data_IF_745537967968
#
_entry.id   IF_745537967968
#
_cell.length_a   1.000
_cell.length_b   1.000
_cell.length_c   1.000
_cell.angle_alpha   90.00
_cell.angle_beta   90.00
_cell.angle_gamma   90.00
#
_symmetry.space_group_name_H-M   'P 1'
#
loop_
_entity.id
_entity.type
_entity.pdbx_description
1 polymer ?
#
# COMPACT_ATOMS: atom_id res chain seq x y z
N UNK A 1 -1.70 -9.80 -0.16
CA UNK A 1 -3.19 -9.44 -0.10
C UNK A 1 -4.02 -10.60 -0.99
N UNK A 2 -4.86 -10.87 -0.40
CA UNK A 2 -5.91 -11.38 -1.82
C UNK A 2 -7.17 -10.51 -1.65
N UNK A 3 -7.80 -10.51 -3.63
CA UNK A 3 -8.74 -9.99 -3.40
C UNK A 3 -9.36 -10.86 -4.64
N UNK A 4 -10.76 -10.76 -4.77
CA UNK A 4 -11.50 -11.04 -6.14
C UNK A 4 -11.62 -10.18 -7.15
N UNK A 5 -12.47 -10.53 -8.13
CA UNK A 5 -12.69 -9.85 -9.80
C UNK A 5 -13.65 -8.77 -8.83
N UNK A 6 -13.90 -8.26 -7.88
CA UNK A 6 -15.25 -7.20 -7.08
C UNK A 6 -14.94 -5.89 -7.27
N UNK A 7 -15.22 -4.94 -7.34
CA UNK A 7 -14.52 -3.67 -6.87
C UNK A 7 -14.69 -3.25 -5.33
N UNK A 8 -15.94 -3.98 -4.51
CA UNK A 8 -15.89 -3.42 -3.34
C UNK A 8 -14.33 -4.66 -2.66
N UNK A 9 -14.57 -5.51 -2.96
CA UNK A 9 -13.33 -6.44 -2.08
C UNK A 9 -11.44 -5.74 -2.78
N UNK A 10 -11.55 -4.78 -4.11
CA UNK A 10 -10.42 -4.55 -4.50
C UNK A 10 -10.11 -2.97 -3.98
N UNK A 11 -10.93 -2.20 -3.65
CA UNK A 11 -11.26 -1.07 -2.20
C UNK A 11 -10.97 -1.65 -1.15
N UNK A 12 -11.12 -2.35 -0.26
CA UNK A 12 -11.06 -3.27 0.96
C UNK A 12 -9.61 -3.10 0.61
N UNK A 13 -8.90 -3.84 0.16
CA UNK A 13 -7.39 -4.21 -0.60
C UNK A 13 -6.62 -3.48 -0.81
N UNK A 14 -7.31 -2.22 -1.42
CA UNK A 14 -6.23 -1.00 -1.50
C UNK A 14 -6.10 -0.05 -0.07
N UNK A 15 -7.22 -0.04 0.81
CA UNK A 15 -7.29 0.40 2.52
C UNK A 15 -6.04 -0.44 2.87
N UNK A 16 -5.81 -1.86 2.78
CA UNK A 16 -5.77 -2.55 4.13
C UNK A 16 -4.06 -2.32 3.64
N UNK A 17 -3.95 -2.09 1.96
CA UNK A 17 -2.38 -2.37 1.47
C UNK A 17 -1.80 -0.56 2.32
N UNK A 18 -2.45 -0.16 2.38
CA UNK A 18 -2.07 1.82 2.94
C UNK A 18 -2.05 1.34 4.34
N UNK A 19 -2.85 1.13 4.80
CA UNK A 19 -2.65 0.50 6.46
C UNK A 19 -1.57 -0.30 6.68
N UNK A 20 -1.10 -1.31 5.95
CA UNK A 20 -0.24 -1.92 6.39
C UNK A 20 1.25 -1.38 6.36
N UNK A 21 1.16 -0.74 4.88
CA UNK A 21 2.22 0.21 4.50
C UNK A 21 2.78 1.04 6.29
N UNK A 22 1.66 1.78 6.62
CA UNK A 22 1.67 2.81 7.49
C UNK A 22 2.45 2.26 8.34
N UNK A 23 2.55 0.62 8.65
CA UNK A 23 2.96 0.06 9.96
C UNK A 23 4.27 -0.51 9.28
N UNK A 24 4.28 -0.60 8.41
CA UNK A 24 5.87 -0.92 7.88
C UNK A 24 5.68 -2.45 7.63
N UNK A 25 4.38 -3.04 8.11
CA UNK A 25 4.53 -4.48 7.35
C UNK A 25 4.03 -5.15 5.84
N UNK A 26 4.74 -5.38 4.97
CA UNK A 26 4.64 -5.58 3.74
C UNK A 26 4.42 -6.57 3.20
N UNK A 27 3.24 -6.24 2.52
CA UNK A 27 2.45 -7.22 1.20
C UNK A 27 3.97 -7.29 0.07
N UNK A 28 4.46 -8.63 -0.47
CA UNK A 28 5.13 -9.19 -1.35
C UNK A 28 4.44 -9.29 -2.83
N UNK A 29 2.99 -10.24 -2.82
CA UNK A 29 2.17 -10.13 -3.94
C UNK A 29 0.83 -9.45 -3.81
N UNK A 30 -0.05 -9.91 -4.55
CA UNK A 30 -1.45 -9.58 -4.41
C UNK A 30 -1.94 -10.99 -5.34
N UNK A 31 -2.84 -11.59 -4.80
CA UNK A 31 -3.54 -12.76 -5.09
C UNK A 31 -4.76 -12.47 -5.77
N UNK A 32 -4.75 -12.66 -6.96
CA UNK A 32 -6.46 -12.15 -7.69
C UNK A 32 -6.93 -13.67 -7.72
N UNK A 33 -8.15 -14.04 -6.86
CA UNK A 33 -8.80 -15.26 -6.74
C UNK A 33 -10.27 -15.11 -7.77
N UNK A 34 -10.74 -16.50 -7.57
CA UNK A 34 -11.92 -16.49 -8.55
C UNK A 34 -11.75 -16.21 -9.69
N UNK A 35 -10.54 -16.01 -10.05
CA UNK A 35 -10.65 -15.83 -11.77
C UNK A 35 -11.35 -16.95 -12.60
N UNK A 36 -12.31 -16.62 -13.99
CA UNK A 36 -12.90 -17.04 -14.82
C UNK A 36 -12.04 -18.09 -15.49
N UNK A 37 -12.24 -19.72 -15.46
CA UNK A 37 -11.53 -20.47 -15.76
C UNK A 37 -11.44 -20.76 -17.64
N UNK A 38 -9.93 -21.24 -18.19
CA UNK A 38 -10.15 -21.00 -19.12
C UNK A 38 -11.08 -21.56 -20.37
N UNK A 39 -11.92 -22.69 -19.66
CA UNK A 39 -13.21 -22.93 -20.49
C UNK A 39 -14.35 -21.98 -20.60
N UNK A 40 -14.16 -21.20 -19.58
CA UNK A 40 -15.25 -20.18 -19.82
C UNK A 40 -15.48 -19.20 -21.17
N UNK A 41 -14.07 -19.42 -21.44
CA UNK A 41 -14.12 -18.30 -23.05
C UNK A 41 -14.85 -19.01 -24.04
N UNK A 42 -15.28 -20.20 -24.22
CA UNK A 42 -16.13 -21.28 -25.53
C UNK A 42 -17.16 -20.85 -24.85
N UNK A 43 -18.06 -20.53 -23.54
CA UNK A 43 -19.42 -20.41 -23.34
C UNK A 43 -20.11 -18.75 -23.73
N UNK A 44 -20.65 -18.49 -24.54
CA UNK A 44 -20.83 -16.96 -24.93
C UNK A 44 -21.94 -16.46 -23.81
N UNK A 45 -22.44 -17.06 -22.45
CA UNK A 45 -22.64 -16.66 -21.64
C UNK A 45 -21.46 -16.08 -21.02
N UNK A 46 -20.42 -16.31 -20.74
CA UNK A 46 -19.35 -15.38 -19.63
C UNK A 46 -18.78 -14.41 -20.39
N UNK A 47 -19.05 -14.17 -21.64
CA UNK A 47 -18.20 -13.28 -22.41
C UNK A 47 -18.40 -12.07 -21.46
N UNK A 48 -19.44 -11.12 -21.29
CA UNK A 48 -19.27 -9.71 -20.61
C UNK A 48 -18.86 -9.77 -19.00
N UNK A 49 -18.73 -11.46 -18.41
CA UNK A 49 -18.27 -10.95 -17.36
C UNK A 49 -16.35 -11.79 -17.64
N UNK A 50 -16.26 -12.06 -18.40
CA UNK A 50 -14.52 -12.26 -18.66
C UNK A 50 -14.07 -10.67 -19.52
N UNK A 51 -14.77 -9.96 -19.62
CA UNK A 51 -14.59 -8.31 -19.74
C UNK A 51 -14.33 -7.83 -18.70
N UNK A 52 -15.32 -7.67 -17.97
CA UNK A 52 -15.05 -7.20 -16.60
C UNK A 52 -13.85 -7.68 -15.64
N UNK A 53 -14.09 -8.95 -15.82
CA UNK A 53 -12.98 -9.55 -15.13
C UNK A 53 -11.54 -8.77 -15.72
N UNK A 54 -11.53 -8.65 -16.97
CA UNK A 54 -9.63 -8.17 -17.32
C UNK A 54 -9.63 -6.63 -17.30
N UNK A 55 -10.70 -5.98 -17.26
CA UNK A 55 -10.78 -4.75 -16.55
C UNK A 55 -10.61 -4.57 -15.46
N UNK A 56 -11.19 -5.32 -14.39
CA UNK A 56 -10.55 -5.21 -12.66
C UNK A 56 -9.03 -5.69 -12.55
N UNK A 57 -8.91 -6.90 -13.30
CA UNK A 57 -7.44 -7.56 -13.51
C UNK A 57 -6.29 -6.43 -13.62
N UNK A 58 -6.62 -5.36 -14.75
CA UNK A 58 -5.38 -3.98 -14.99
C UNK A 58 -5.55 -3.15 -14.12
N UNK A 59 -6.90 -2.68 -13.42
CA UNK A 59 -7.18 -2.12 -12.22
C UNK A 59 -6.41 -2.36 -11.16
N UNK A 60 -6.61 -3.75 -10.43
CA UNK A 60 -5.78 -4.64 -9.61
C UNK A 60 -4.24 -3.79 -9.98
N UNK A 61 -3.56 -4.19 -11.09
CA UNK A 61 -2.37 -4.36 -11.49
C UNK A 61 -1.78 -2.95 -11.38
N UNK A 62 -2.54 -1.88 -12.04
CA UNK A 62 -2.46 -0.40 -11.90
C UNK A 62 -2.62 0.19 -10.13
N UNK A 63 -2.93 -0.40 -9.36
CA UNK A 63 -3.51 0.15 -7.93
C UNK A 63 -2.52 -0.25 -7.38
N UNK A 64 -1.75 -1.74 -7.42
CA UNK A 64 -0.77 -2.78 -6.39
C UNK A 64 0.76 -2.54 -6.94
N UNK A 65 0.78 -2.16 -8.54
CA UNK A 65 2.38 -1.95 -8.79
C UNK A 65 3.09 -1.37 -7.84
N UNK A 66 4.25 -1.51 -7.53
CA UNK A 66 4.74 -2.43 -8.48
C UNK A 66 4.71 -4.03 -7.91
N UNK A 67 3.81 -4.70 -6.86
CA UNK A 67 3.56 -5.42 -6.48
C UNK A 67 2.96 -6.67 -7.44
N UNK A 68 3.55 -7.86 -7.77
CA UNK A 68 3.32 -9.05 -8.42
C UNK A 68 1.98 -9.35 -8.11
N UNK A 69 1.12 -9.67 -9.04
CA UNK A 69 -0.27 -10.61 -9.18
C UNK A 69 -0.18 -11.43 -9.48
N UNK A 70 -0.64 -12.87 -8.29
CA UNK A 70 -0.82 -14.25 -8.87
C UNK A 70 -2.40 -14.59 -8.99
N UNK A 71 -2.60 -15.19 -10.12
CA UNK A 71 -3.76 -15.45 -10.53
C UNK A 71 -3.93 -16.54 -9.65
N UNK A 72 -5.57 -16.98 -9.31
CA UNK A 72 -6.28 -18.19 -8.85
C UNK A 72 -7.29 -18.46 -9.75
N UNK A 73 -7.20 -19.59 -10.58
CA UNK A 73 -8.59 -19.70 -10.73
C UNK A 73 -9.73 -20.00 -10.06
N UNK A 74 -11.01 -19.71 -10.68
CA UNK A 74 -12.18 -20.13 -9.95
C UNK A 74 -12.19 -21.78 -9.91
N UNK A 75 -12.49 -22.67 -8.98
CA UNK A 75 -12.45 -23.77 -8.76
C UNK A 75 -13.60 -24.41 -9.08
N UNK A 76 -14.00 -25.75 -9.58
CA UNK A 76 -15.34 -26.76 -9.86
C UNK A 76 -15.95 -26.99 -8.34
N UNK A 77 -15.04 -27.26 -7.41
CA UNK A 77 -15.74 -26.90 -6.12
C UNK A 77 -15.09 -26.66 -5.07
N UNK A 78 -15.21 -26.90 -3.69
CA UNK A 78 -14.60 -25.89 -2.50
C UNK A 78 -13.33 -27.00 -2.61
N UNK A 79 -12.22 -26.26 -2.05
CA UNK A 79 -10.75 -26.72 -2.02
C UNK A 79 -10.47 -27.40 -0.89
N UNK A 80 -10.95 -28.95 -0.80
CA UNK A 80 -10.57 -29.11 0.82
C UNK A 80 -9.66 -30.58 0.27
N UNK A 81 -9.15 -30.41 0.98
CA UNK A 81 -7.94 -31.62 1.55
C UNK A 81 -6.85 -31.62 0.95
N UNK A 82 -5.62 -32.54 1.05
CA UNK A 82 -4.32 -31.95 0.33
C UNK A 82 -4.15 -32.04 -1.16
N UNK A 83 -4.76 -33.17 -1.60
CA UNK A 83 -4.81 -32.86 -3.29
C UNK A 83 -5.34 -31.55 -4.00
N UNK A 84 -6.58 -31.01 -3.53
CA UNK A 84 -7.34 -29.88 -4.28
C UNK A 84 -6.27 -29.13 -3.82
N UNK A 85 -5.68 -28.79 -2.60
CA UNK A 85 -4.36 -27.48 -2.30
C UNK A 85 -3.42 -27.98 -2.82
N UNK A 86 -3.10 -28.80 -3.19
CA UNK A 86 -1.79 -29.04 -3.92
C UNK A 86 -1.90 -28.68 -5.34
N UNK A 87 -3.02 -29.03 -6.23
CA UNK A 87 -3.65 -28.93 -7.07
C UNK A 87 -3.58 -26.92 -7.39
N UNK A 88 -4.52 -26.38 -6.50
CA UNK A 88 -4.41 -24.77 -6.35
C UNK A 88 -3.38 -24.42 -6.12
N UNK A 89 -2.49 -24.56 -5.27
CA UNK A 89 -0.68 -24.06 -5.39
C UNK A 89 0.19 -23.82 -6.65
N UNK A 90 0.01 -25.46 -7.24
CA UNK A 90 0.84 -25.75 -8.53
C UNK A 90 0.29 -24.56 -9.42
N UNK A 91 -0.98 -24.11 -9.52
CA UNK A 91 -1.43 -23.25 -10.59
C UNK A 91 -1.26 -21.90 -9.98
N UNK A 92 -1.26 -21.59 -8.72
CA UNK A 92 -0.84 -20.33 -8.43
C UNK A 92 0.56 -19.62 -8.24
N UNK A 93 1.50 -20.60 -7.99
CA UNK A 93 2.81 -20.48 -7.88
C UNK A 93 3.73 -20.64 -9.34
N UNK A 94 2.95 -21.25 -10.42
CA UNK A 94 3.20 -21.63 -11.60
C UNK A 94 4.26 -21.42 -12.03
N UNK A 95 4.72 -19.77 -12.02
CA UNK A 95 5.86 -18.88 -12.58
C UNK A 95 6.80 -18.22 -11.33
N UNK A 96 6.46 -18.61 -10.33
CA UNK A 96 7.56 -18.42 -8.80
C UNK A 96 7.86 -19.41 -7.98
N UNK A 97 8.28 -19.14 -7.56
CA UNK A 97 8.75 -20.36 -6.34
C UNK A 97 8.02 -19.94 -5.24
N UNK A 98 6.69 -20.47 -4.57
CA UNK A 98 6.32 -20.25 -3.38
C UNK A 98 6.69 -19.97 -2.06
N UNK A 99 8.36 -19.83 -1.95
CA UNK A 99 8.79 -19.72 -0.78
C UNK A 99 9.97 -17.93 -1.50
N UNK A 100 9.55 -17.83 -2.81
CA UNK A 100 10.38 -16.55 -2.96
C UNK A 100 9.77 -14.93 -2.64
N UNK A 101 10.33 -14.13 -2.28
CA UNK A 101 10.08 -12.90 -1.82
C UNK A 101 9.79 -12.11 -3.04
N UNK A 102 8.93 -11.75 -3.66
CA UNK A 102 8.36 -11.60 -4.91
C UNK A 102 8.53 -9.56 -4.82
N UNK A 103 8.53 -9.08 -3.60
CA UNK A 103 8.53 -7.76 -3.33
C UNK A 103 8.88 -7.30 -2.27
N UNK A 104 9.92 -6.53 -2.46
CA UNK A 104 10.30 -5.22 -0.62
C UNK A 104 9.74 -4.45 -0.87
N UNK A 105 9.36 -3.93 0.46
CA UNK A 105 8.38 -2.91 0.50
C UNK A 105 9.59 -1.63 0.77
N UNK A 106 9.09 -0.39 0.92
CA UNK A 106 9.63 0.64 0.74
C UNK A 106 9.39 0.94 2.77
N UNK A 107 10.14 1.91 3.58
CA UNK A 107 10.17 1.63 4.63
C UNK A 107 10.42 3.40 5.41
N UNK A 108 10.54 4.21 5.93
CA UNK A 108 10.28 5.16 6.56
C UNK A 108 12.06 5.80 6.75
N UNK A 109 11.46 6.84 5.69
CA UNK A 109 13.79 7.27 5.63
C UNK A 109 12.96 8.73 6.47
N UNK A 110 14.45 8.78 6.65
CA UNK A 110 14.46 10.34 6.89
C UNK A 110 16.26 10.69 6.14
N UNK A 111 15.78 12.16 5.35
CA UNK A 111 16.95 12.49 4.63
C UNK A 111 17.01 14.23 4.67
N UNK A 112 18.03 14.50 4.45
CA UNK A 112 18.26 15.89 4.48
C UNK A 112 17.66 16.60 3.43
N UNK A 113 17.40 17.86 3.08
CA UNK A 113 16.56 18.28 1.76
C UNK A 113 17.45 19.15 1.28
N UNK A 114 18.81 19.57 1.53
CA UNK A 114 19.84 19.98 0.83
C UNK A 114 19.76 21.84 1.38
N UNK A 115 19.13 22.08 1.82
CA UNK A 115 18.29 23.53 2.45
C UNK A 115 18.62 23.94 3.98
N UNK A 116 19.33 22.51 4.11
CA UNK A 116 19.35 23.15 5.77
C UNK A 116 18.22 22.40 6.71
N UNK A 117 17.68 21.44 6.11
CA UNK A 117 16.48 20.69 7.15
C UNK A 117 16.55 19.60 6.59
N UNK A 118 15.31 18.74 7.07
CA UNK A 118 15.27 17.13 6.32
C UNK A 118 13.48 17.33 5.84
N UNK A 119 13.44 16.15 5.35
CA UNK A 119 12.47 15.22 4.53
C UNK A 119 12.40 13.70 5.84
N UNK A 120 10.72 13.44 6.52
CA UNK A 120 10.48 12.20 5.86
C UNK A 120 9.58 11.66 4.97
N UNK A 121 9.97 10.70 4.59
CA UNK A 121 9.38 10.07 3.00
C UNK A 121 8.29 8.51 4.42
N UNK A 122 7.37 8.64 4.07
CA UNK A 122 6.25 7.59 4.55
C UNK A 122 6.03 7.04 3.64
N UNK A 123 5.86 5.79 3.25
CA UNK A 123 5.39 4.96 2.48
C UNK A 123 3.96 5.20 2.67
N UNK A 124 2.87 5.45 1.98
CA UNK A 124 1.18 5.33 1.87
C UNK A 124 1.28 4.92 0.52
N UNK A 125 1.32 3.76 0.15
CA UNK A 125 0.60 3.62 -1.19
C UNK A 125 -0.70 3.93 -1.47
N UNK A 126 -1.09 4.72 -2.62
CA UNK A 126 -2.86 4.77 -2.73
C UNK A 126 -3.42 5.73 -1.56
N UNK A 127 -3.03 6.16 -0.53
CA UNK A 127 -3.65 6.95 0.27
C UNK A 127 -4.53 7.62 -0.42
N UNK A 128 -5.76 7.91 0.40
CA UNK A 128 -6.70 9.12 0.13
C UNK A 128 -6.17 10.26 0.52
N UNK A 129 -6.30 11.65 0.19
CA UNK A 129 -6.01 12.73 0.58
C UNK A 129 -6.77 12.95 2.05
N UNK A 130 -8.26 12.73 1.39
CA UNK A 130 -8.98 13.42 2.35
C UNK A 130 -9.05 12.79 4.00
N UNK A 131 -8.59 11.49 4.14
CA UNK A 131 -8.48 10.98 5.24
C UNK A 131 -7.10 10.75 6.08
N UNK A 132 -5.90 12.19 5.28
CA UNK A 132 -5.11 11.91 5.71
C UNK A 132 -4.38 13.64 6.56
N UNK A 133 -4.09 12.90 8.31
CA UNK A 133 -3.73 14.11 8.70
C UNK A 133 -2.63 13.79 9.47
N UNK A 134 -1.65 14.83 9.46
CA UNK A 134 -0.01 14.39 9.52
C UNK A 134 -0.04 15.65 10.81
N UNK A 135 0.64 15.31 12.11
CA UNK A 135 1.08 16.17 13.17
C UNK A 135 2.50 15.82 13.69
N UNK A 136 2.95 17.00 14.31
CA UNK A 136 4.35 16.44 15.16
C UNK A 136 3.71 17.18 16.58
N UNK A 137 3.98 15.74 17.75
CA UNK A 137 3.78 15.97 18.74
C UNK A 137 5.22 15.65 19.86
N UNK A 138 5.65 16.75 20.29
CA UNK A 138 7.31 16.35 21.09
C UNK A 138 8.31 16.00 20.06
N UNK A 139 8.15 14.84 20.34
CA UNK A 139 9.86 13.45 19.28
C UNK A 139 9.01 13.12 18.40
N UNK A 140 7.59 13.07 18.07
CA UNK A 140 6.77 12.12 17.40
C UNK A 140 6.19 12.94 16.29
N UNK A 141 6.15 12.10 14.71
CA UNK A 141 5.80 12.15 13.96
C UNK A 141 4.07 11.51 13.82
N UNK A 142 3.07 12.02 14.04
CA UNK A 142 2.29 11.26 13.77
C UNK A 142 1.17 11.36 12.97
N UNK A 143 1.26 9.97 12.07
CA UNK A 143 0.30 10.09 10.80
C UNK A 143 -0.88 9.71 11.01
N UNK A 144 -2.02 9.96 10.30
CA UNK A 144 -3.53 9.43 10.68
C UNK A 144 -4.19 9.07 8.96
N UNK A 145 -4.41 7.79 9.17
CA UNK A 145 -4.98 7.68 7.76
C UNK A 145 -6.51 6.81 8.18
N UNK A 146 -7.36 7.23 7.54
CA UNK A 146 -8.94 7.23 7.54
C UNK A 146 -9.15 7.00 9.64
N UNK A 147 -9.16 5.56 9.81
CA UNK A 147 -9.71 4.52 10.88
C UNK A 147 -8.15 4.64 11.90
N UNK A 148 -7.04 4.41 11.17
CA UNK A 148 -5.89 4.34 11.61
C UNK A 148 -4.77 5.28 12.07
N UNK A 149 -3.79 5.39 13.04
CA UNK A 149 -3.20 6.30 13.75
C UNK A 149 -1.76 5.94 13.65
N UNK A 150 -0.53 6.38 13.43
CA UNK A 150 0.97 5.52 13.76
C UNK A 150 1.97 6.96 14.41
N UNK A 151 2.57 6.97 15.76
CA UNK A 151 3.08 7.57 16.01
C UNK A 151 4.94 6.66 15.30
N UNK A 152 5.38 7.79 14.27
CA UNK A 152 6.47 7.34 14.18
C UNK A 152 7.81 8.64 14.91
N UNK A 153 8.95 7.49 15.65
CA UNK A 153 9.79 8.28 16.51
C UNK A 153 10.56 9.04 15.31
N UNK A 154 10.54 10.19 15.97
CA UNK A 154 11.56 11.13 15.10
C UNK A 154 13.36 11.31 15.62
N UNK A 155 13.92 10.93 14.69
CA UNK A 155 15.66 10.66 14.91
C UNK A 155 16.31 12.32 15.43
N UNK A 156 17.19 12.02 16.44
CA UNK A 156 17.57 13.43 16.97
C UNK A 156 18.13 14.68 16.52
N UNK A 157 18.05 14.71 15.24
CA UNK A 157 18.55 15.64 14.14
C UNK A 157 16.91 15.70 13.68
N UNK A 158 15.96 15.64 13.83
CA UNK A 158 14.77 15.77 13.16
C UNK A 158 13.89 16.71 14.19
N UNK A 159 14.04 15.52 15.55
CA UNK A 159 12.68 15.60 16.65
C UNK A 159 13.18 17.55 17.58
N UNK A 160 14.11 18.39 16.68
CA UNK A 160 13.87 19.65 17.50
C UNK A 160 13.47 21.27 16.46
N UNK A 161 13.18 20.05 15.38
CA UNK A 161 12.82 20.71 13.97
C UNK A 161 11.06 21.22 14.25
N UNK A 162 10.73 21.95 13.07
CA UNK A 162 9.55 21.94 13.18
C UNK A 162 8.84 21.54 11.88
N UNK A 163 7.43 21.17 11.70
CA UNK A 163 6.87 20.09 10.76
C UNK A 163 6.58 21.82 9.92
N UNK A 164 7.15 21.79 8.73
CA UNK A 164 7.13 23.05 7.71
C UNK A 164 6.20 22.55 6.73
N UNK A 165 6.00 21.44 6.00
CA UNK A 165 5.14 21.25 5.01
C UNK A 165 4.77 19.69 4.95
N UNK A 166 3.66 19.33 4.83
CA UNK A 166 3.28 17.64 4.59
C UNK A 166 2.43 17.67 3.02
N UNK A 167 3.08 17.03 2.52
CA UNK A 167 2.31 16.63 1.03
C UNK A 167 2.15 15.28 0.62
N UNK A 168 1.67 14.77 -0.28
CA UNK A 168 1.47 13.43 -0.82
C UNK A 168 2.26 13.32 -1.92
N UNK A 169 3.04 12.62 -2.34
CA UNK A 169 4.16 12.40 -3.24
C UNK A 169 3.85 10.61 -4.19
N UNK A 170 3.27 11.05 -5.11
CA UNK A 170 3.27 9.09 -5.75
C UNK A 170 2.66 8.68 -4.62
N UNK A 171 3.28 7.65 -4.08
CA UNK A 171 3.02 6.61 -3.32
C UNK A 171 3.31 6.80 -1.85
N UNK A 172 3.92 8.12 -1.34
CA UNK A 172 4.49 8.24 -0.09
C UNK A 172 4.19 9.88 0.58
N UNK A 173 3.93 9.77 1.64
CA UNK A 173 3.53 10.75 2.34
C UNK A 173 5.04 11.66 2.42
N UNK A 174 5.61 13.50 2.32
CA UNK A 174 6.81 13.76 2.36
C UNK A 174 6.54 14.73 3.92
N UNK A 175 6.84 15.12 4.43
CA UNK A 175 7.12 15.69 5.69
C UNK A 175 7.89 16.37 5.52
N UNK A 176 8.09 17.74 5.62
CA UNK A 176 9.69 18.41 5.57
C UNK A 176 9.44 19.40 6.74
N UNK A 177 10.55 19.08 7.91
CA UNK A 177 10.83 19.54 8.79
C UNK A 177 11.84 20.39 8.68
N UNK A 178 11.83 21.91 9.29
CA UNK A 178 12.92 23.30 9.29
C UNK A 178 12.96 23.86 10.46
N UNK A 179 14.21 24.43 10.81
CA UNK A 179 14.31 25.11 11.79
C UNK A 179 13.47 26.44 12.04
N UNK A 180 12.67 26.39 13.22
CA UNK A 180 11.91 27.91 13.95
C UNK A 180 12.25 28.76 13.63
N UNK A 181 12.24 29.58 12.24
CA UNK A 181 12.87 31.02 12.92
C UNK A 181 12.42 31.64 14.31
N UNK A 182 13.31 31.96 14.95
CA UNK A 182 13.34 32.64 16.37
C UNK A 182 12.87 34.12 15.87
N UNK A 183 11.41 34.27 16.30
CA UNK A 183 11.17 35.80 16.16
C UNK A 183 11.79 36.37 17.46
N UNK A 184 12.66 38.13 16.65
CA UNK A 184 13.42 38.22 17.68
C UNK A 184 12.40 38.72 18.86
N UNK A 185 12.45 38.56 19.84
CA UNK A 185 11.48 39.18 21.66
C UNK A 185 11.41 40.43 20.78
N UNK A 186 9.58 40.78 20.68
CA UNK A 186 9.40 42.45 20.50
C UNK A 186 10.57 43.11 22.11
N UNK A 187 11.46 44.18 21.73
CA UNK A 187 11.47 44.78 23.10
C UNK A 187 10.31 45.65 23.33
N UNK A 188 10.06 45.00 24.66
CA UNK A 188 8.77 45.83 25.23
C UNK A 188 9.38 46.88 26.12
N UNK A 189 9.26 48.18 24.75
CA UNK A 189 9.86 49.90 25.30
C UNK A 189 8.59 50.58 26.58
#
# INVERSE_FOLDING_TARGET
LVVTPERMVIDEARRAHTELSLFEVHCDAVVMNRLLPAEADEIPFFRDARRREAERYREVEALFAPLPILSAPLQDDEVMGLARLARLGAQLFAKVEPDAVLHTGARVRFERDGTGGYRAIVPLPRADREGLDVVKIDDDLVVTTGARRRAIRLPRRVAPLSLAEARVDGDSLVVRFLRRAVEPAAEVG
#
